data_IF_877782179145
#
_entry.id   IF_877782179145
#
_cell.length_a   1.000
_cell.length_b   1.000
_cell.length_c   1.000
_cell.angle_alpha   90.00
_cell.angle_beta   90.00
_cell.angle_gamma   90.00
#
_symmetry.space_group_name_H-M   'P 1'
#
loop_
_entity.id
_entity.type
_entity.pdbx_description
1 polymer ?
#
# COMPACT_ATOMS: atom_id res chain seq x y z
N UNK A 1 37.35 -12.35 2.03
CA UNK A 1 36.28 -12.35 1.31
C UNK A 1 35.23 -13.18 1.33
N UNK A 2 34.07 -12.91 2.35
CA UNK A 2 32.62 -13.26 2.31
C UNK A 2 31.55 -12.61 1.71
N UNK A 3 31.26 -13.30 0.54
CA UNK A 3 30.03 -12.83 -0.25
C UNK A 3 28.85 -13.61 0.62
N UNK A 4 27.99 -13.13 1.20
CA UNK A 4 26.69 -13.58 1.30
C UNK A 4 25.97 -13.58 0.59
N UNK A 5 25.18 -14.44 0.09
CA UNK A 5 24.32 -15.24 -0.76
C UNK A 5 23.39 -14.31 -0.73
N UNK A 6 22.97 -12.88 -1.34
CA UNK A 6 22.08 -12.35 -1.76
C UNK A 6 20.57 -12.97 -2.09
N UNK A 7 19.09 -13.14 -1.16
CA UNK A 7 18.22 -14.62 -1.31
C UNK A 7 17.58 -13.41 -2.40
N UNK A 8 16.87 -14.43 -3.13
CA UNK A 8 16.07 -13.66 -4.00
C UNK A 8 14.92 -13.32 -4.00
N UNK A 9 13.54 -12.46 -4.26
CA UNK A 9 12.85 -11.98 -3.31
C UNK A 9 11.70 -13.16 -3.24
N UNK A 10 11.85 -14.15 -4.26
CA UNK A 10 10.92 -15.66 -4.12
C UNK A 10 11.33 -16.23 -3.12
N UNK A 11 12.00 -16.10 -2.27
CA UNK A 11 12.91 -16.95 -1.09
C UNK A 11 12.16 -16.61 0.41
N UNK A 12 11.53 -15.04 0.20
CA UNK A 12 11.65 -14.29 1.64
C UNK A 12 9.65 -14.63 1.45
N UNK A 13 9.03 -15.01 0.01
CA UNK A 13 7.37 -14.36 -0.39
C UNK A 13 6.69 -15.43 -0.57
N UNK A 14 6.92 -16.82 -0.39
CA UNK A 14 6.34 -18.15 -1.25
C UNK A 14 5.04 -18.23 -1.62
N UNK A 15 4.27 -17.08 -1.66
CA UNK A 15 3.00 -17.16 -1.75
C UNK A 15 2.33 -16.40 -2.99
N UNK A 16 3.57 -15.67 -3.91
CA UNK A 16 3.14 -14.77 -4.56
C UNK A 16 2.86 -15.69 -6.11
N UNK A 17 3.40 -16.51 -6.20
CA UNK A 17 2.91 -16.99 -7.66
C UNK A 17 1.72 -17.79 -8.38
N UNK A 18 1.01 -16.61 -8.58
CA UNK A 18 -0.56 -16.96 -9.43
C UNK A 18 -0.51 -15.19 -9.82
N UNK A 19 -0.31 -15.01 -10.93
CA UNK A 19 -1.23 -14.61 -12.05
C UNK A 19 -0.30 -14.45 -13.50
N UNK A 20 -0.54 -15.02 -13.99
CA UNK A 20 0.65 -15.41 -15.74
C UNK A 20 -0.64 -15.73 -16.53
N UNK A 21 -1.55 -14.91 -16.99
CA UNK A 21 -2.54 -15.80 -18.03
C UNK A 21 -3.81 -14.73 -18.01
N UNK A 22 -3.82 -13.41 -18.20
CA UNK A 22 -5.19 -13.03 -19.20
C UNK A 22 -4.76 -11.87 -20.11
N UNK A 23 -4.10 -12.21 -20.98
CA UNK A 23 -4.10 -11.20 -22.36
C UNK A 23 -3.81 -12.15 -23.64
N UNK A 24 -4.71 -12.71 -24.61
CA UNK A 24 -4.64 -13.25 -26.02
C UNK A 24 -5.91 -13.73 -26.28
N UNK A 25 -6.65 -12.70 -26.89
CA UNK A 25 -8.46 -13.10 -27.84
C UNK A 25 -7.92 -11.73 -28.64
N UNK A 26 -7.58 -12.10 -30.01
CA UNK A 26 -7.36 -11.22 -31.31
C UNK A 26 -9.03 -11.31 -31.67
N UNK A 27 -9.38 -10.52 -32.80
CA UNK A 27 -10.29 -9.75 -33.82
C UNK A 27 -11.65 -11.25 -34.55
N UNK A 28 -12.56 -10.86 -34.10
CA UNK A 28 -13.39 -11.00 -35.36
C UNK A 28 -14.28 -10.09 -36.12
N UNK A 29 -14.22 -9.88 -37.06
CA UNK A 29 -15.33 -9.36 -37.87
C UNK A 29 -16.35 -10.80 -38.01
N UNK A 30 -17.87 -10.21 -38.30
CA UNK A 30 -18.69 -10.73 -38.83
C UNK A 30 -20.15 -9.94 -38.70
N UNK A 31 -20.70 -9.78 -39.97
CA UNK A 31 -22.11 -9.37 -40.17
C UNK A 31 -23.18 -10.23 -39.97
N UNK A 32 -24.49 -9.09 -39.71
CA UNK A 32 -25.88 -9.43 -40.30
C UNK A 32 -26.81 -8.84 -39.47
N UNK A 33 -27.81 -8.51 -40.04
CA UNK A 33 -28.99 -7.45 -39.74
C UNK A 33 -30.18 -8.31 -39.37
N UNK A 34 -31.03 -7.75 -38.50
CA UNK A 34 -32.68 -7.53 -39.17
C UNK A 34 -33.36 -8.29 -37.21
N UNK A 35 -34.43 -7.48 -37.31
CA UNK A 35 -36.22 -8.37 -36.78
C UNK A 35 -36.22 -7.68 -35.19
N UNK A 36 -37.10 -7.09 -34.61
CA UNK A 36 -37.38 -6.04 -34.06
C UNK A 36 -38.05 -6.63 -32.52
N UNK A 37 -37.95 -5.32 -31.28
CA UNK A 37 -38.06 -5.44 -29.89
C UNK A 37 -39.29 -6.61 -29.57
N UNK A 38 -39.06 -7.79 -28.52
CA UNK A 38 -39.88 -7.69 -27.25
C UNK A 38 -39.57 -7.73 -25.99
N UNK A 39 -40.15 -7.60 -25.29
CA UNK A 39 -39.37 -7.22 -23.36
C UNK A 39 -39.65 -8.40 -22.97
N UNK A 40 -38.13 -8.80 -22.46
CA UNK A 40 -37.74 -9.81 -21.17
C UNK A 40 -36.90 -9.07 -20.58
N UNK A 41 -37.28 -8.53 -19.47
CA UNK A 41 -36.60 -8.64 -18.11
C UNK A 41 -35.36 -9.44 -17.60
N UNK A 42 -33.80 -8.37 -18.02
CA UNK A 42 -33.06 -9.44 -17.47
C UNK A 42 -32.64 -8.97 -16.30
N UNK A 43 -32.77 -9.36 -15.56
CA UNK A 43 -31.75 -8.63 -14.16
C UNK A 43 -30.60 -8.12 -14.31
N UNK A 44 -30.31 -7.01 -14.08
CA UNK A 44 -28.91 -6.26 -13.77
C UNK A 44 -27.95 -7.20 -12.59
N UNK A 45 -27.23 -7.74 -13.09
CA UNK A 45 -25.91 -8.53 -12.77
C UNK A 45 -24.68 -7.19 -12.52
N UNK A 46 -25.14 -6.37 -12.79
CA UNK A 46 -23.78 -5.35 -12.73
C UNK A 46 -23.31 -4.97 -11.37
N UNK A 47 -22.20 -6.03 -11.45
CA UNK A 47 -20.62 -5.29 -10.34
C UNK A 47 -21.03 -6.02 -8.94
N UNK A 48 -20.62 -6.79 -8.71
CA UNK A 48 -20.11 -7.34 -7.33
C UNK A 48 -18.44 -7.20 -7.13
N UNK A 49 -17.75 -6.75 -7.85
CA UNK A 49 -16.97 -6.69 -7.90
C UNK A 49 -16.26 -5.28 -7.34
N UNK A 50 -16.82 -4.11 -7.77
CA UNK A 50 -16.25 -2.75 -7.49
C UNK A 50 -16.67 -2.54 -6.06
N UNK A 51 -17.07 -3.00 -5.31
CA UNK A 51 -17.48 -3.03 -3.78
C UNK A 51 -16.33 -3.46 -2.78
N UNK A 52 -15.27 -4.47 -3.75
CA UNK A 52 -13.78 -5.04 -2.90
C UNK A 52 -12.95 -3.85 -3.70
N UNK A 53 -12.93 -3.69 -4.75
CA UNK A 53 -11.66 -2.67 -5.35
C UNK A 53 -11.71 -1.42 -4.32
N UNK A 54 -13.33 -0.60 -4.13
CA UNK A 54 -13.13 0.41 -3.72
C UNK A 54 -12.66 0.56 -2.24
N UNK A 55 -11.92 -0.31 -1.84
CA UNK A 55 -11.84 -0.50 -0.27
C UNK A 55 -10.58 -0.64 0.24
N UNK A 56 -9.78 -0.72 -1.36
CA UNK A 56 -8.11 -1.26 -1.37
C UNK A 56 -7.38 0.00 -0.80
N UNK A 57 -5.91 -0.40 -0.46
CA UNK A 57 -5.35 0.46 0.36
C UNK A 57 -3.65 0.97 -0.29
N UNK A 58 -3.70 2.30 -0.94
CA UNK A 58 -2.32 1.95 -1.73
C UNK A 58 -1.14 2.53 -1.18
N UNK A 59 -0.33 2.19 -0.72
CA UNK A 59 1.42 2.08 0.07
C UNK A 59 2.22 2.25 -0.88
N UNK A 60 2.51 4.14 -0.33
CA UNK A 60 3.87 4.63 -0.81
C UNK A 60 5.07 4.99 -0.20
N UNK A 61 6.18 5.27 -0.42
CA UNK A 61 7.13 5.61 0.42
C UNK A 61 8.23 6.86 -1.02
N UNK A 62 8.43 7.38 -0.43
CA UNK A 62 9.01 8.33 -1.25
C UNK A 62 10.83 8.43 -0.40
N UNK A 63 11.70 8.22 -1.20
CA UNK A 63 13.19 9.14 -1.13
C UNK A 63 13.22 10.53 -1.36
N UNK A 64 13.45 11.19 -0.83
CA UNK A 64 13.96 12.68 -1.41
C UNK A 64 15.21 13.40 -1.35
N UNK A 65 15.43 14.14 -1.91
CA UNK A 65 16.76 14.97 -1.58
C UNK A 65 17.06 15.85 -0.67
N UNK A 66 15.77 16.17 0.09
CA UNK A 66 15.45 16.68 1.49
C UNK A 66 14.17 17.08 1.66
N UNK A 67 13.83 17.84 3.01
CA UNK A 67 12.40 18.27 3.11
C UNK A 67 12.23 19.42 2.90
N UNK A 68 12.78 20.23 2.28
CA UNK A 68 12.42 21.41 1.48
C UNK A 68 11.83 21.83 0.12
N UNK A 69 11.10 22.80 -0.04
CA UNK A 69 9.90 22.90 -0.87
C UNK A 69 10.24 22.46 -2.39
N UNK A 70 11.66 22.59 -2.43
CA UNK A 70 12.53 22.33 -3.88
C UNK A 70 12.83 20.87 -4.10
N UNK A 71 12.90 20.20 -2.83
CA UNK A 71 13.14 18.90 -3.11
C UNK A 71 12.95 17.76 -3.88
N UNK A 72 13.75 16.96 -4.42
CA UNK A 72 13.53 16.11 -5.69
C UNK A 72 12.91 15.04 -5.08
N UNK A 73 12.45 13.85 -5.81
CA UNK A 73 12.30 12.45 -5.58
C UNK A 73 13.53 11.90 -5.99
N UNK A 74 13.87 10.80 -5.78
CA UNK A 74 15.46 9.93 -6.02
C UNK A 74 14.79 8.39 -6.06
N UNK A 75 13.83 8.01 -5.07
CA UNK A 75 12.92 6.85 -4.99
C UNK A 75 11.75 6.16 -5.01
N UNK A 76 11.15 5.98 -5.25
CA UNK A 76 9.27 5.49 -5.47
C UNK A 76 9.07 4.47 -5.19
N UNK A 77 8.51 3.84 -4.36
CA UNK A 77 8.47 2.56 -3.90
C UNK A 77 6.36 2.81 -3.98
N UNK A 78 5.89 1.55 -4.43
CA UNK A 78 4.31 1.59 -4.32
C UNK A 78 3.87 -0.03 -3.83
N UNK A 79 2.53 -0.01 -3.54
CA UNK A 79 2.77 -1.28 -2.83
C UNK A 79 0.87 -1.28 -2.86
N UNK A 80 0.08 -2.30 -3.28
CA UNK A 80 -1.07 -2.19 -2.57
C UNK A 80 -1.98 -3.30 -1.85
N UNK A 81 -2.68 -3.28 -0.94
CA UNK A 81 -2.95 -4.02 0.11
C UNK A 81 -4.72 -3.70 -0.55
N UNK A 82 -4.95 -5.79 0.12
CA UNK A 82 -6.62 -5.23 0.52
C UNK A 82 -7.01 -4.58 1.93
N UNK A 83 -8.14 -4.26 2.10
CA UNK A 83 -8.54 -3.95 3.58
C UNK A 83 -8.13 -4.64 4.68
N UNK A 84 -7.61 -5.99 4.59
CA UNK A 84 -7.21 -6.54 6.09
C UNK A 84 -5.43 -6.81 5.72
N UNK A 85 -5.29 -5.31 5.15
CA UNK A 85 -3.27 -5.42 5.17
C UNK A 85 -2.60 -6.47 4.60
N UNK A 86 -3.48 -7.04 3.48
CA UNK A 86 -2.96 -8.42 2.99
C UNK A 86 -2.55 -7.59 1.36
N UNK A 87 -1.25 -8.24 0.86
CA UNK A 87 -0.43 -7.75 0.04
C UNK A 87 -1.10 -8.39 -1.11
N UNK A 88 -1.34 -7.63 -2.35
CA UNK A 88 -2.14 -8.11 -3.68
C UNK A 88 -0.74 -8.27 -4.35
N UNK A 89 0.40 -7.58 -4.79
CA UNK A 89 1.44 -7.95 -5.60
C UNK A 89 2.59 -7.52 -5.17
N UNK A 90 3.68 -7.81 -5.70
CA UNK A 90 4.97 -7.87 -5.90
C UNK A 90 5.12 -6.16 -5.24
N UNK A 91 4.34 -5.37 -5.80
CA UNK A 91 4.59 -3.82 -5.66
C UNK A 91 5.68 -3.22 -7.23
N UNK A 92 5.92 -2.10 -6.88
CA UNK A 92 6.71 -1.66 -8.09
C UNK A 92 7.66 -0.48 -7.23
N UNK A 93 9.13 -0.69 -7.80
CA UNK A 93 10.31 0.43 -7.55
C UNK A 93 10.42 1.32 -8.43
N UNK A 94 10.79 2.25 -8.55
CA UNK A 94 11.43 3.31 -9.47
C UNK A 94 12.77 4.24 -8.82
N UNK A 95 13.96 4.27 -9.50
CA UNK A 95 14.98 4.75 -8.65
C UNK A 95 15.01 6.03 -9.94
N UNK A 96 14.93 7.21 -9.90
CA UNK A 96 14.94 8.72 -10.83
C UNK A 96 15.71 8.91 -10.76
N UNK A 97 16.53 9.42 -12.10
CA UNK A 97 17.89 10.27 -12.41
C UNK A 97 17.13 11.44 -11.74
N UNK A 98 18.47 11.86 -11.38
CA UNK A 98 18.58 13.21 -11.03
C UNK A 98 20.18 13.97 -11.50
N UNK A 99 20.17 15.11 -11.61
CA UNK A 99 21.71 15.55 -11.97
C UNK A 99 22.87 15.48 -11.02
N UNK A 100 24.29 15.79 -10.80
CA UNK A 100 24.72 15.96 -10.37
C UNK A 100 25.01 17.18 -9.10
N UNK A 101 24.35 18.17 -9.93
CA UNK A 101 24.45 19.56 -8.80
C UNK A 101 22.59 19.50 -8.36
N UNK A 102 21.98 18.57 -8.24
CA UNK A 102 21.02 17.96 -7.02
C UNK A 102 21.57 17.19 -6.42
N UNK A 103 22.01 16.93 -6.38
CA UNK A 103 22.50 15.00 -5.74
C UNK A 103 23.68 15.66 -5.27
N UNK A 104 24.27 16.74 -4.93
CA UNK A 104 25.42 17.18 -4.58
C UNK A 104 25.20 18.54 -3.58
N UNK A 105 23.82 19.12 -3.97
CA UNK A 105 23.45 19.57 -2.93
C UNK A 105 22.19 19.18 -1.53
N UNK A 106 22.72 17.95 -1.58
CA UNK A 106 21.48 17.68 -0.59
C UNK A 106 22.21 17.73 0.81
N UNK A 107 21.36 17.90 1.86
CA UNK A 107 22.24 17.82 3.05
C UNK A 107 22.82 16.81 3.67
N UNK A 108 23.97 17.69 4.64
CA UNK A 108 24.74 15.92 5.16
C UNK A 108 24.14 14.87 6.13
N UNK A 109 22.84 14.63 6.06
CA UNK A 109 22.02 13.79 6.53
C UNK A 109 21.59 13.12 5.57
N UNK A 110 20.94 13.16 4.02
CA UNK A 110 20.69 13.04 3.01
C UNK A 110 21.98 12.26 1.94
N UNK A 111 23.28 12.82 2.00
CA UNK A 111 24.62 12.36 1.72
C UNK A 111 24.64 11.18 2.33
N UNK A 112 25.33 11.13 3.37
CA UNK A 112 25.59 10.26 4.58
C UNK A 112 24.88 9.17 4.50
N UNK A 113 23.55 8.87 4.25
CA UNK A 113 22.30 8.37 4.41
C UNK A 113 22.38 7.50 3.00
N UNK A 114 21.78 7.87 1.98
CA UNK A 114 21.77 7.91 0.69
C UNK A 114 23.09 7.34 -0.22
N UNK A 115 24.46 7.76 0.29
CA UNK A 115 25.29 7.29 0.38
C UNK A 115 25.53 5.37 0.45
N UNK A 116 25.31 5.53 2.17
CA UNK A 116 25.47 3.85 2.23
C UNK A 116 24.15 3.23 2.19
N UNK A 117 23.20 3.93 1.92
CA UNK A 117 22.44 2.51 0.83
C UNK A 117 22.62 2.25 -0.71
N UNK A 118 23.38 3.36 -1.14
CA UNK A 118 23.84 3.35 -2.65
C UNK A 118 22.92 3.80 -3.25
N UNK A 119 21.62 4.66 -2.49
CA UNK A 119 20.68 5.26 -3.57
C UNK A 119 21.11 6.10 -4.99
N UNK A 120 22.54 7.15 -3.87
CA UNK A 120 22.66 8.43 -4.73
C UNK A 120 23.49 7.85 -5.81
N UNK A 121 24.73 6.81 -5.99
CA UNK A 121 24.99 6.15 -7.18
C UNK A 121 24.13 5.39 -8.38
N UNK A 122 23.16 4.88 -7.33
CA UNK A 122 21.66 4.36 -8.56
C UNK A 122 20.83 5.31 -9.16
N UNK A 123 20.89 6.30 -8.77
CA UNK A 123 19.97 7.90 -9.22
C UNK A 123 21.14 7.78 -10.38
N UNK A 124 22.16 8.71 -9.79
CA UNK A 124 23.12 8.70 -11.10
C UNK A 124 22.80 7.82 -12.40
N UNK A 125 23.21 6.75 -12.02
CA UNK A 125 23.36 5.35 -13.20
C UNK A 125 21.50 5.55 -13.53
N UNK A 126 20.47 6.03 -13.06
CA UNK A 126 19.19 5.78 -13.60
C UNK A 126 19.25 6.75 -14.68
N UNK A 127 18.02 6.28 -16.11
CA UNK A 127 17.91 6.35 -16.85
C UNK A 127 16.20 6.97 -17.02
N UNK A 128 15.99 6.80 -16.39
CA UNK A 128 14.52 6.87 -15.24
C UNK A 128 14.23 8.32 -15.67
N UNK A 129 13.24 8.97 -16.19
CA UNK A 129 12.61 10.24 -15.89
C UNK A 129 11.49 10.12 -14.37
N UNK A 130 11.10 11.11 -14.29
CA UNK A 130 10.31 11.43 -13.05
C UNK A 130 8.93 11.14 -13.52
N UNK A 131 8.13 11.81 -15.19
CA UNK A 131 7.31 11.47 -15.55
C UNK A 131 7.32 9.66 -16.00
N UNK A 132 8.46 9.09 -16.37
CA UNK A 132 8.25 7.99 -16.72
C UNK A 132 7.84 6.77 -15.73
N UNK A 133 8.33 7.36 -14.10
CA UNK A 133 8.11 6.93 -13.15
C UNK A 133 6.90 7.02 -12.48
N UNK A 134 6.12 8.00 -12.54
CA UNK A 134 4.25 8.50 -12.56
C UNK A 134 3.91 7.65 -13.33
N UNK A 135 3.93 7.57 -14.46
CA UNK A 135 3.46 6.88 -15.44
C UNK A 135 3.35 5.20 -15.09
N UNK A 136 4.28 4.53 -14.67
CA UNK A 136 4.59 3.07 -14.21
C UNK A 136 4.03 3.15 -13.02
N UNK A 137 4.26 3.59 -11.84
CA UNK A 137 3.10 3.74 -10.84
C UNK A 137 1.78 3.92 -11.46
N UNK A 138 1.35 4.74 -12.21
CA UNK A 138 0.26 4.80 -12.03
C UNK A 138 -0.65 3.80 -12.67
N UNK A 139 0.26 3.00 -13.75
CA UNK A 139 -0.22 2.08 -14.92
C UNK A 139 -0.34 1.07 -13.57
N UNK A 140 0.34 0.65 -12.58
CA UNK A 140 0.63 -0.59 -11.49
C UNK A 140 -0.89 -0.47 -10.68
N UNK A 141 -1.27 1.24 -10.02
CA UNK A 141 -2.25 1.26 -9.43
C UNK A 141 -3.88 0.87 -9.66
N UNK A 142 -3.80 1.70 -11.60
CA UNK A 142 -4.57 1.41 -12.09
C UNK A 142 -5.33 0.02 -12.33
N UNK A 143 -4.24 -0.98 -12.42
CA UNK A 143 -4.69 -2.36 -12.77
C UNK A 143 -5.25 -2.40 -11.25
N UNK A 144 -5.03 -1.81 -10.02
CA UNK A 144 -5.34 -2.90 -8.93
C UNK A 144 -6.49 -1.74 -8.12
N UNK A 145 -6.90 -0.95 -8.63
CA UNK A 145 -7.72 0.72 -7.86
C UNK A 145 -8.35 1.33 -8.88
N UNK A 146 -9.80 1.48 -8.20
CA UNK A 146 -10.90 2.56 -8.93
C UNK A 146 -10.30 3.80 -8.90
N UNK A 147 -10.45 4.44 -9.62
CA UNK A 147 -10.09 5.99 -9.43
C UNK A 147 -10.89 7.00 -8.71
N UNK A 148 -10.01 7.66 -7.67
CA UNK A 148 -10.34 8.82 -6.65
C UNK A 148 -11.39 8.21 -5.46
N UNK A 149 -10.77 6.70 -5.55
CA UNK A 149 -11.50 5.63 -4.28
C UNK A 149 -10.43 5.49 -2.85
N UNK A 150 -9.56 4.75 -3.82
CA UNK A 150 -8.06 4.18 -2.38
C UNK A 150 -7.32 5.23 -2.20
N UNK A 151 -7.46 5.71 -0.55
CA UNK A 151 -6.12 6.78 -0.19
C UNK A 151 -5.40 6.10 -0.58
N UNK A 152 -3.99 6.50 -0.19
CA UNK A 152 -2.78 6.63 0.16
C UNK A 152 -2.00 6.05 1.33
N UNK A 153 -0.91 5.29 1.54
CA UNK A 153 -0.77 4.87 2.76
C UNK A 153 0.22 4.88 3.17
N UNK A 154 1.12 5.28 4.64
CA UNK A 154 2.44 4.93 4.78
C UNK A 154 2.88 5.95 6.04
N UNK A 155 3.83 5.06 6.42
CA UNK A 155 4.71 6.07 7.55
C UNK A 155 4.60 7.60 7.67
N UNK A 156 3.97 8.44 8.06
CA UNK A 156 4.04 10.06 7.99
C UNK A 156 3.99 10.71 6.39
N UNK A 157 2.87 9.79 5.98
CA UNK A 157 2.67 9.68 4.34
C UNK A 157 1.70 11.15 4.25
N UNK A 158 1.50 12.04 4.82
CA UNK A 158 1.79 13.30 5.06
C UNK A 158 2.15 13.79 4.00
N UNK A 159 3.74 13.86 4.23
CA UNK A 159 4.99 14.69 3.47
C UNK A 159 4.71 13.90 2.10
N UNK A 160 4.85 12.50 1.88
CA UNK A 160 4.97 12.08 0.46
C UNK A 160 3.63 12.73 -0.72
N UNK A 161 2.34 12.90 0.49
CA UNK A 161 1.23 12.98 -0.14
C UNK A 161 1.67 14.83 -0.72
N UNK A 162 2.69 14.94 -0.02
CA UNK A 162 2.82 16.92 -0.51
C UNK A 162 3.38 17.29 -2.17
N UNK A 163 5.38 16.39 -2.19
CA UNK A 163 5.43 15.89 -2.85
C UNK A 163 4.99 15.40 -3.98
N UNK A 164 4.03 14.19 -3.90
CA UNK A 164 2.92 13.57 -5.26
C UNK A 164 2.15 14.98 -5.68
N UNK A 165 1.82 15.68 -4.91
CA UNK A 165 0.57 16.07 -5.23
C UNK A 165 1.26 17.66 -6.20
N UNK A 166 2.51 17.97 -5.92
CA UNK A 166 2.91 18.95 -6.90
C UNK A 166 4.23 18.19 -7.98
N UNK A 167 4.58 17.30 -7.86
CA UNK A 167 5.60 16.36 -8.62
C UNK A 167 4.97 14.86 -9.38
N UNK A 168 3.74 14.50 -9.16
CA UNK A 168 3.59 13.42 -9.40
C UNK A 168 1.68 13.76 -9.54
N UNK A 169 1.33 14.82 -10.04
CA UNK A 169 0.02 14.78 -10.09
C UNK A 169 -1.05 13.83 -11.05
N UNK A 170 -0.79 13.35 -11.81
CA UNK A 170 -1.50 12.50 -12.61
C UNK A 170 -2.02 10.98 -11.83
N UNK A 171 -0.61 10.76 -10.93
CA UNK A 171 -0.72 9.31 -9.90
C UNK A 171 -1.21 10.16 -8.21
N UNK A 172 -1.38 11.46 -8.20
CA UNK A 172 -2.01 12.12 -6.67
C UNK A 172 -3.77 12.10 -7.33
N UNK A 173 -4.24 12.40 -8.91
CA UNK A 173 -5.41 12.27 -8.94
C UNK A 173 -6.18 10.85 -8.93
N UNK A 174 -5.61 10.15 -9.19
CA UNK A 174 -6.08 8.52 -9.25
C UNK A 174 -6.67 8.09 -7.62
N UNK A 175 -5.87 8.66 -6.59
CA UNK A 175 -5.85 8.25 -5.65
C UNK A 175 -6.91 9.60 -4.46
N UNK A 176 -7.56 8.73 -3.47
CA UNK A 176 -8.20 9.87 -2.88
C UNK A 176 -7.55 11.04 -2.50
N UNK A 177 -8.62 11.91 -1.73
CA UNK A 177 -7.57 13.00 -1.08
C UNK A 177 -7.65 12.72 0.79
N UNK A 178 -7.94 11.25 1.11
CA UNK A 178 -7.74 10.90 2.12
C UNK A 178 -6.61 10.15 2.39
N UNK A 179 -5.81 10.05 3.49
CA UNK A 179 -4.44 9.08 3.96
C UNK A 179 -5.05 8.43 4.85
N UNK A 180 -4.23 7.37 4.87
CA UNK A 180 -4.02 6.50 6.16
C UNK A 180 -2.65 6.63 6.77
N UNK A 181 -2.03 7.46 7.90
CA UNK A 181 -1.30 7.97 8.40
C UNK A 181 -0.82 6.65 9.70
N UNK A 182 0.19 5.99 9.31
CA UNK A 182 0.01 5.10 9.90
C UNK A 182 1.13 5.09 11.47
N UNK A 183 1.75 6.78 11.48
CA UNK A 183 2.49 7.71 12.16
C UNK A 183 1.21 8.19 13.70
N UNK A 184 0.17 8.72 12.66
CA UNK A 184 -0.85 9.05 13.71
C UNK A 184 -1.24 8.28 14.96
N UNK A 185 -1.53 6.45 14.34
CA UNK A 185 -1.95 5.60 15.09
C UNK A 185 -0.72 5.53 16.20
N UNK A 186 0.31 5.45 15.55
CA UNK A 186 1.67 4.80 16.17
C UNK A 186 1.95 6.34 17.90
N UNK A 187 1.50 7.85 17.00
CA UNK A 187 1.76 8.04 18.65
C UNK A 187 0.12 8.89 19.01
N UNK A 188 -0.50 7.93 18.56
CA UNK A 188 -1.74 7.89 19.59
C UNK A 188 -1.29 6.55 20.52
N UNK A 189 -1.18 5.45 19.99
CA UNK A 189 -0.61 4.49 20.69
C UNK A 189 0.71 4.54 22.01
N UNK A 190 1.35 5.46 21.48
CA UNK A 190 2.67 6.08 22.22
C UNK A 190 1.76 7.00 23.77
N UNK A 191 0.80 7.53 23.64
CA UNK A 191 0.60 7.95 24.29
C UNK A 191 -0.33 7.39 25.12
N UNK A 192 -1.34 6.90 24.59
CA UNK A 192 -2.29 5.85 25.37
C UNK A 192 -2.10 4.65 25.80
N UNK A 193 -1.86 3.61 25.16
CA UNK A 193 -1.04 2.35 25.25
C UNK A 193 0.38 2.03 25.07
N UNK A 194 0.91 2.88 26.37
CA UNK A 194 2.60 2.67 26.69
C UNK A 194 3.12 1.34 26.43
N UNK A 195 2.27 0.27 27.48
CA UNK A 195 2.80 -0.73 27.54
C UNK A 195 2.76 -1.60 26.76
N UNK A 196 1.77 -1.13 25.21
CA UNK A 196 1.55 -2.07 24.43
C UNK A 196 2.59 -1.50 23.20
N UNK A 197 2.69 0.12 22.84
CA UNK A 197 3.85 0.57 22.09
C UNK A 197 5.00 0.20 22.54
N UNK A 198 5.72 -0.05 24.14
CA UNK A 198 6.97 -0.42 24.44
C UNK A 198 7.28 -2.01 23.59
N UNK A 199 6.04 -2.80 23.11
CA UNK A 199 6.18 -4.28 22.29
C UNK A 199 6.12 -3.69 20.94
N UNK A 200 5.92 -2.43 20.49
CA UNK A 200 6.33 -2.44 19.20
C UNK A 200 7.47 -3.03 18.45
N UNK A 201 7.20 -3.84 17.45
CA UNK A 201 8.16 -4.50 16.75
C UNK A 201 8.95 -2.89 16.43
N UNK A 202 10.45 -3.13 16.48
CA UNK A 202 11.52 -2.00 16.00
C UNK A 202 11.91 -2.23 14.45
N UNK A 203 11.47 -1.26 13.85
CA UNK A 203 11.59 -1.18 12.20
C UNK A 203 13.62 -1.95 12.01
N UNK A 204 13.79 -1.85 11.26
CA UNK A 204 15.37 -2.54 10.50
C UNK A 204 15.59 -0.90 10.04
N UNK A 205 15.02 0.10 9.42
CA UNK A 205 15.27 1.18 8.72
C UNK A 205 16.63 0.84 7.66
N UNK A 206 16.27 -0.18 6.81
CA UNK A 206 17.01 0.08 5.64
C UNK A 206 16.61 0.94 4.37
N UNK A 207 16.11 1.98 4.80
CA UNK A 207 15.92 2.68 3.85
C UNK A 207 16.25 2.85 2.09
N UNK A 208 15.00 1.58 2.00
CA UNK A 208 14.83 1.65 0.87
C UNK A 208 13.20 1.48 0.74
N UNK A 209 12.58 2.42 -0.54
CA UNK A 209 11.18 2.29 -0.30
C UNK A 209 10.30 1.34 -0.18
N UNK A 210 10.47 0.22 0.00
CA UNK A 210 9.69 -1.34 -0.76
C UNK A 210 9.87 -1.78 0.87
N UNK A 211 11.21 -1.69 1.23
CA UNK A 211 11.01 -2.46 2.74
C UNK A 211 10.32 -1.92 3.59
N UNK A 212 10.60 -0.38 3.69
CA UNK A 212 9.73 0.55 4.68
C UNK A 212 8.42 0.58 4.43
N UNK A 213 7.90 0.38 3.33
CA UNK A 213 6.53 -0.20 2.84
C UNK A 213 6.11 -0.82 4.02
N UNK A 214 6.62 -2.11 3.55
CA UNK A 214 6.13 -3.34 4.17
C UNK A 214 6.38 -3.32 5.69
N UNK A 215 7.30 -2.43 6.04
CA UNK A 215 7.74 -2.55 7.50
C UNK A 215 6.72 -1.22 8.34
N UNK A 216 5.86 -0.64 7.70
CA UNK A 216 4.58 0.35 8.11
C UNK A 216 3.52 -0.45 7.80
N UNK A 217 3.54 -1.76 6.74
CA UNK A 217 2.13 -2.69 6.83
C UNK A 217 2.39 -3.43 8.59
N UNK A 218 3.08 -4.10 8.14
CA UNK A 218 3.44 -4.74 9.74
C UNK A 218 3.49 -3.95 11.19
N UNK A 219 3.65 -2.77 10.94
CA UNK A 219 2.95 -1.67 12.10
C UNK A 219 1.89 -1.47 12.04
N UNK A 220 1.33 -1.66 10.85
CA UNK A 220 -0.36 -0.76 11.33
C UNK A 220 -1.08 -2.51 11.57
N UNK A 221 -0.22 -3.53 11.12
CA UNK A 221 -1.31 -4.81 11.60
C UNK A 221 -0.71 -5.16 12.92
N UNK A 222 0.01 -4.82 13.42
CA UNK A 222 0.62 -5.12 15.16
C UNK A 222 -0.70 -3.95 15.66
N UNK A 223 -0.68 -2.37 15.28
CA UNK A 223 -1.87 -1.81 16.08
C UNK A 223 -3.57 -2.07 15.65
N UNK A 224 -3.46 -2.75 15.23
CA UNK A 224 -5.22 -3.36 14.20
C UNK A 224 -5.42 -4.35 15.48
N UNK A 225 -4.65 -5.50 15.60
CA UNK A 225 -4.29 -6.65 16.38
C UNK A 225 -4.46 -6.05 18.26
N UNK A 226 -3.75 -5.18 18.50
CA UNK A 226 -3.59 -4.96 19.87
C UNK A 226 -4.32 -3.51 20.43
N UNK A 227 -4.54 -2.47 19.86
CA UNK A 227 -5.56 -1.50 20.04
C UNK A 227 -6.84 -1.02 19.46
N UNK A 228 -7.05 -1.98 18.21
CA UNK A 228 -8.50 -1.61 18.11
C UNK A 228 -9.26 -2.97 18.35
N UNK A 229 -10.24 -2.48 18.62
CA UNK A 229 -12.01 -3.63 18.74
C UNK A 229 -11.51 -4.63 17.48
N UNK A 230 -10.96 -6.16 18.12
CA UNK A 230 -11.88 -7.33 17.39
C UNK A 230 -13.58 -7.60 17.20
N UNK A 231 -14.17 -6.72 16.37
CA UNK A 231 -15.44 -7.02 16.38
C UNK A 231 -15.86 -8.77 16.23
N UNK A 232 -15.02 -10.07 15.73
CA UNK A 232 -15.14 -10.93 15.96
C UNK A 232 -15.33 -11.89 17.00
N UNK A 233 -14.10 -11.20 18.30
CA UNK A 233 -14.00 -11.62 19.40
C UNK A 233 -14.70 -11.02 20.49
N UNK A 234 -15.32 -9.93 19.92
CA UNK A 234 -16.55 -9.01 20.64
C UNK A 234 -17.65 -10.02 21.20
N UNK A 235 -18.10 -10.54 19.10
CA UNK A 235 -19.01 -11.22 18.98
C UNK A 235 -19.52 -12.22 19.67
N UNK A 236 -17.80 -13.03 19.05
CA UNK A 236 -18.08 -14.60 20.01
C UNK A 236 -18.06 -14.40 21.59
N UNK A 237 -17.45 -13.27 21.92
CA UNK A 237 -17.61 -13.61 23.96
C UNK A 237 -19.28 -13.00 24.12
N UNK A 238 -20.24 -12.35 23.47
CA UNK A 238 -21.32 -12.03 23.61
C UNK A 238 -22.31 -12.93 23.29
N UNK A 239 -22.06 -13.83 22.45
CA UNK A 239 -22.49 -15.31 22.35
C UNK A 239 -21.98 -16.56 23.33
N UNK A 240 -21.18 -16.71 23.91
CA UNK A 240 -20.62 -16.98 24.65
C UNK A 240 -21.87 -16.69 26.36
N UNK A 241 -21.72 -15.23 26.64
CA UNK A 241 -22.39 -15.02 27.76
C UNK A 241 -23.75 -14.71 27.31
N UNK A 242 -24.60 -15.04 26.31
CA UNK A 242 -25.81 -15.31 26.19
C UNK A 242 -26.05 -16.70 26.40
N UNK A 243 -25.33 -17.70 25.66
CA UNK A 243 -25.52 -19.01 26.67
C UNK A 243 -25.54 -19.46 27.73
N UNK A 244 -24.27 -19.04 28.64
CA UNK A 244 -24.10 -18.94 29.83
C UNK A 244 -25.44 -18.68 30.71
N UNK A 245 -26.07 -17.23 30.35
CA UNK A 245 -27.09 -16.85 30.93
C UNK A 245 -28.27 -17.53 30.68
N UNK A 246 -28.48 -18.27 29.61
CA UNK A 246 -29.48 -19.24 29.38
C UNK A 246 -29.41 -20.42 29.95
N UNK A 247 -29.09 -21.10 30.19
CA UNK A 247 -28.45 -22.12 31.07
C UNK A 247 -28.65 -21.81 32.97
N UNK A 248 -28.37 -21.11 33.08
CA UNK A 248 -28.54 -20.35 35.06
C UNK A 248 -29.85 -20.32 35.02
N UNK A 249 -30.96 -20.14 33.87
CA UNK A 249 -32.41 -19.80 34.56
C UNK A 249 -32.95 -20.80 34.78
N UNK A 250 -32.75 -21.88 34.15
CA UNK A 250 -33.70 -23.20 34.20
C UNK A 250 -33.74 -24.04 35.37
N UNK A 251 -33.62 -23.55 36.40
CA UNK A 251 -33.17 -24.35 37.71
C UNK A 251 -33.99 -23.38 38.57
N UNK A 252 -34.77 -22.61 38.94
CA UNK A 252 -35.77 -21.82 39.69
C UNK A 252 -37.30 -22.15 39.57
N UNK A 253 -37.12 -23.23 39.16
CA UNK A 253 -39.08 -24.22 39.11
C UNK A 253 -38.74 -25.73 39.21
N UNK A 254 -38.71 -26.00 40.58
CA UNK A 254 -38.88 -27.44 41.47
C UNK A 254 -38.91 -26.77 42.66
#
# INVERSE_FOLDING_TARGET
MYWGSVKTFTQVYPKLSFLKRLTQSGPRKDHLSGVPAAIMSTSAKTSRTGGKFGKRIIWIDLELTGLEQDAKILEIACLVTDPDLEVLDEGVECIVHQPDDVLNSMNAWCVEHHGKSGLTEACRKSTMSLEQAEQKVLKFVEALTPFGKCPIAGSSVHTDREYIRRLMPKFNEHCSYRIIDVSSIKEICRRWYPGIFSRCPTKKLSHRSLDDILESIEELKYYRQNIFVNEVERNARKEQEQTMNSESGGDALK
#
